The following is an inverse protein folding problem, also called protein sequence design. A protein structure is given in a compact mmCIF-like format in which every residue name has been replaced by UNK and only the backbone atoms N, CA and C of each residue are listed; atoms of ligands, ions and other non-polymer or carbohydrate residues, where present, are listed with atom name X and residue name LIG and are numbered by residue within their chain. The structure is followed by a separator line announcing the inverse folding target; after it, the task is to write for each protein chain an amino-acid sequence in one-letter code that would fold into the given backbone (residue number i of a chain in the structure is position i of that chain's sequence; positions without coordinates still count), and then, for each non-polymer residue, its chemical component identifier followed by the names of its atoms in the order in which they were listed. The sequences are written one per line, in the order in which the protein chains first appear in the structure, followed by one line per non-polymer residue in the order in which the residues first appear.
data_IF_786704592676
#
_entry.id   IF_786704592676
#
_cell.length_a   1.000
_cell.length_b   1.000
_cell.length_c   1.000
_cell.angle_alpha   90.00
_cell.angle_beta   90.00
_cell.angle_gamma   90.00
#
_symmetry.space_group_name_H-M   'P 1'
#
loop_
_entity.id
_entity.type
_entity.pdbx_description
1 polymer ?
#
# COMPACT_ATOMS: atom_id res chain seq x y z
N UNK A 1 20.00 -16.77 53.37
CA UNK A 1 19.41 -16.85 52.28
C UNK A 1 20.07 -18.08 52.00
N UNK A 2 18.99 -19.08 51.75
CA UNK A 2 19.38 -20.37 50.65
C UNK A 2 19.72 -20.34 49.52
N UNK A 3 20.40 -20.45 48.42
CA UNK A 3 21.00 -21.00 47.35
C UNK A 3 19.73 -21.20 46.19
N UNK A 4 18.79 -22.09 46.94
CA UNK A 4 17.78 -22.23 46.69
C UNK A 4 16.50 -20.67 46.19
N UNK A 5 16.59 -20.14 47.33
CA UNK A 5 15.41 -19.09 47.41
C UNK A 5 16.50 -17.80 46.37
N UNK A 6 17.60 -18.06 45.75
CA UNK A 6 18.29 -17.15 45.00
C UNK A 6 18.05 -17.38 43.58
N UNK A 7 17.81 -19.18 42.87
CA UNK A 7 17.41 -19.63 41.88
C UNK A 7 16.11 -18.99 41.60
N UNK A 8 14.77 -19.29 42.88
CA UNK A 8 13.50 -18.54 42.59
C UNK A 8 13.25 -17.57 41.74
N UNK A 9 13.85 -16.61 42.97
CA UNK A 9 14.27 -15.20 42.79
C UNK A 9 14.41 -14.79 41.24
N UNK A 10 15.52 -15.58 40.52
CA UNK A 10 16.26 -15.21 39.22
C UNK A 10 15.17 -15.64 37.94
N UNK A 11 14.87 -16.70 38.25
CA UNK A 11 13.80 -17.63 37.32
C UNK A 11 12.77 -16.47 37.02
N UNK A 12 11.94 -15.60 38.67
CA UNK A 12 10.81 -14.71 38.30
C UNK A 12 10.73 -14.12 37.49
N UNK A 13 12.58 -13.00 37.83
CA UNK A 13 12.70 -12.11 37.11
C UNK A 13 12.88 -11.83 35.57
N UNK A 14 13.50 -13.35 34.97
CA UNK A 14 13.66 -13.44 33.73
C UNK A 14 12.06 -13.85 33.48
N UNK A 15 11.13 -14.27 34.18
CA UNK A 15 9.72 -14.45 33.52
C UNK A 15 9.01 -12.84 33.37
N UNK A 16 9.16 -12.00 33.83
CA UNK A 16 8.85 -10.63 34.16
C UNK A 16 9.43 -10.17 32.96
N UNK A 17 10.58 -10.16 32.25
CA UNK A 17 11.44 -9.45 31.51
C UNK A 17 10.92 -9.80 30.26
N UNK A 18 10.79 -11.34 30.32
CA UNK A 18 10.89 -11.90 28.97
C UNK A 18 9.04 -11.13 28.43
N UNK A 19 8.38 -11.01 29.49
CA UNK A 19 6.62 -10.86 29.15
C UNK A 19 6.72 -9.28 29.11
N UNK A 20 7.66 -8.99 29.69
CA UNK A 20 7.26 -7.26 29.17
C UNK A 20 7.51 -7.31 27.23
N UNK A 21 9.01 -7.61 27.52
CA UNK A 21 9.34 -7.67 26.13
C UNK A 21 8.44 -7.73 24.96
N UNK A 22 7.84 -9.56 24.91
CA UNK A 22 6.42 -9.89 24.82
C UNK A 22 5.56 -8.98 24.27
N UNK A 23 5.14 -8.44 25.55
CA UNK A 23 4.10 -6.93 25.45
C UNK A 23 4.71 -6.27 24.70
N UNK A 24 6.16 -5.27 24.63
CA UNK A 24 6.73 -3.96 24.19
C UNK A 24 6.44 -4.55 22.67
N UNK A 25 7.07 -5.70 22.01
CA UNK A 25 6.97 -5.81 20.84
C UNK A 25 5.23 -6.11 19.82
N UNK A 26 4.83 -6.86 20.82
CA UNK A 26 3.30 -6.86 20.29
C UNK A 26 2.59 -5.33 20.77
N UNK A 27 3.04 -4.37 21.11
CA UNK A 27 2.27 -3.12 21.06
C UNK A 27 2.90 -2.57 20.26
N UNK A 28 4.08 -2.11 19.55
CA UNK A 28 5.17 -2.25 18.78
C UNK A 28 4.29 -2.49 17.23
N UNK A 29 3.97 -3.95 17.27
CA UNK A 29 2.89 -4.62 15.81
C UNK A 29 2.21 -3.91 15.45
N UNK A 30 0.99 -3.71 16.92
CA UNK A 30 -0.18 -3.29 17.15
C UNK A 30 -0.12 -1.85 16.45
N UNK A 31 0.44 -1.01 17.38
CA UNK A 31 0.60 0.20 16.47
C UNK A 31 1.57 0.85 15.06
N UNK A 32 2.50 -0.13 14.22
CA UNK A 32 2.58 -0.46 13.09
C UNK A 32 1.60 -0.98 12.52
N UNK A 33 0.35 -1.62 13.27
CA UNK A 33 -0.44 -2.17 12.54
C UNK A 33 -1.84 -0.85 12.37
N UNK A 34 -1.73 -0.09 13.73
CA UNK A 34 -3.18 0.95 13.27
C UNK A 34 -2.64 1.82 12.54
N UNK A 35 -1.74 2.20 11.66
CA UNK A 35 -2.09 2.85 10.24
C UNK A 35 -2.30 2.01 9.26
N UNK A 36 -3.30 2.07 9.02
CA UNK A 36 -4.02 1.35 7.69
C UNK A 36 -3.50 1.69 6.32
N UNK A 37 -2.36 1.15 5.99
CA UNK A 37 -1.24 1.90 5.19
C UNK A 37 -2.05 2.26 3.43
N UNK A 38 -2.47 0.49 3.37
CA UNK A 38 -3.49 0.30 2.36
C UNK A 38 -4.50 1.56 2.32
N UNK A 39 -5.41 1.77 2.94
CA UNK A 39 -6.26 2.78 3.12
C UNK A 39 -5.42 4.41 3.06
N UNK A 40 -4.22 4.21 3.74
CA UNK A 40 -3.61 5.71 3.52
C UNK A 40 -3.20 6.06 2.10
N UNK A 41 -2.50 5.07 1.45
CA UNK A 41 -2.00 5.50 -0.05
C UNK A 41 -2.96 5.23 -0.73
N UNK A 42 -4.58 4.82 -0.81
CA UNK A 42 -5.89 5.08 -1.80
C UNK A 42 -6.16 6.13 -1.35
N UNK A 43 -6.16 6.83 -0.29
CA UNK A 43 -7.02 7.92 0.53
C UNK A 43 -6.14 9.54 -0.24
N UNK A 44 -4.63 8.99 0.37
CA UNK A 44 -4.06 9.62 -0.74
C UNK A 44 -4.00 10.00 -2.21
N UNK A 45 -4.04 9.14 -2.62
CA UNK A 45 -4.49 9.23 -4.08
C UNK A 45 -5.22 9.98 -4.68
N UNK A 46 -6.64 9.33 -3.93
CA UNK A 46 -7.86 9.82 -4.30
C UNK A 46 -7.89 11.82 -3.70
N UNK A 47 -7.11 12.34 -2.49
CA UNK A 47 -7.05 13.58 -2.08
C UNK A 47 -5.75 14.44 -3.23
N UNK A 48 -5.33 13.58 -3.80
CA UNK A 48 -4.03 13.85 -4.75
C UNK A 48 -4.89 14.52 -6.36
N UNK A 49 -5.84 13.47 -6.76
CA UNK A 49 -6.19 13.36 -7.83
C UNK A 49 -7.83 14.97 -7.60
N UNK A 50 -8.38 14.87 -6.41
CA UNK A 50 -9.63 16.02 -5.90
C UNK A 50 -8.70 17.56 -6.03
N UNK A 51 -7.71 17.41 -5.58
CA UNK A 51 -6.65 18.99 -5.70
C UNK A 51 -5.91 18.48 -7.08
N UNK A 52 -6.11 17.89 -8.09
CA UNK A 52 -5.92 18.27 -9.36
C UNK A 52 -3.99 18.08 -9.56
N UNK A 53 -3.23 17.06 -8.30
CA UNK A 53 -2.16 17.02 -8.34
C UNK A 53 -1.70 15.42 -9.04
N UNK A 54 -2.79 15.35 -9.32
CA UNK A 54 -2.61 13.88 -10.46
C UNK A 54 -3.61 13.80 -11.05
N UNK A 55 -3.40 12.93 -12.15
CA UNK A 55 -4.31 12.90 -13.48
C UNK A 55 -4.76 11.22 -13.51
N UNK A 56 -5.63 10.66 -14.19
CA UNK A 56 -5.90 9.71 -14.70
C UNK A 56 -6.67 9.60 -16.14
N UNK A 57 -6.28 9.28 -17.30
CA UNK A 57 -6.65 9.08 -18.28
C UNK A 57 -7.56 7.62 -18.62
N UNK A 58 -8.54 8.47 -18.97
CA UNK A 58 -9.75 7.34 -19.11
C UNK A 58 -9.48 6.64 -20.66
N UNK A 59 -9.56 5.39 -20.65
CA UNK A 59 -9.18 4.53 -21.57
C UNK A 59 -10.63 3.93 -21.67
N UNK A 60 -10.89 3.40 -23.21
CA UNK A 60 -11.96 2.36 -23.70
C UNK A 60 -11.52 1.23 -23.41
N UNK A 61 -12.95 0.18 -22.44
CA UNK A 61 -12.74 -1.22 -22.16
C UNK A 61 -12.23 -2.15 -23.60
N UNK A 62 -11.44 -3.21 -23.41
CA UNK A 62 -11.13 -3.73 -24.37
C UNK A 62 -10.42 -3.29 -25.01
N UNK A 63 -10.21 -1.99 -25.89
CA UNK A 63 -8.86 -1.57 -26.37
C UNK A 63 -7.30 -1.89 -25.78
N UNK A 64 -6.70 -2.67 -26.82
CA UNK A 64 -5.28 -3.20 -27.14
C UNK A 64 -4.27 -2.03 -26.67
N UNK A 65 -4.73 -1.14 -27.33
CA UNK A 65 -3.43 -0.35 -27.78
C UNK A 65 -4.06 1.21 -27.11
N UNK A 66 -3.59 1.57 -26.18
CA UNK A 66 -3.87 3.16 -25.19
C UNK A 66 -3.09 4.03 -25.76
N UNK A 67 -3.25 5.57 -25.86
CA UNK A 67 -2.20 6.34 -25.92
C UNK A 67 -1.66 6.72 -24.53
N UNK A 68 -0.48 7.24 -24.80
CA UNK A 68 0.68 7.86 -23.94
C UNK A 68 -0.36 8.45 -22.96
N UNK A 69 0.09 8.56 -21.36
CA UNK A 69 -0.39 9.66 -20.35
C UNK A 69 0.70 10.53 -20.29
N UNK A 70 -0.15 12.08 -20.15
CA UNK A 70 0.35 13.20 -20.13
C UNK A 70 1.51 13.52 -18.67
N UNK A 71 1.85 14.93 -18.74
CA UNK A 71 2.18 15.41 -17.53
C UNK A 71 1.22 15.10 -16.35
N UNK A 72 1.89 15.07 -15.49
CA UNK A 72 0.92 14.55 -13.47
C UNK A 72 0.33 13.76 -14.02
N UNK A 73 0.18 12.74 -15.11
CA UNK A 73 -1.02 11.58 -15.00
C UNK A 73 -0.62 10.34 -14.00
N UNK A 74 -0.89 9.43 -13.41
CA UNK A 74 0.09 8.33 -12.56
C UNK A 74 -0.95 7.37 -13.35
N UNK A 75 -2.07 7.18 -14.25
CA UNK A 75 -2.74 6.02 -14.59
C UNK A 75 -4.15 6.59 -15.35
N UNK A 76 -4.65 4.80 -15.40
CA UNK A 76 -5.83 4.94 -16.45
C UNK A 76 -6.95 5.08 -15.67
N UNK A 77 -8.13 5.03 -15.97
CA UNK A 77 -8.84 4.41 -15.77
C UNK A 77 -10.36 3.77 -17.19
N UNK A 78 -11.08 2.63 -16.44
CA UNK A 78 -12.63 2.32 -17.52
C UNK A 78 -13.36 2.69 -16.59
N UNK A 79 -14.54 1.88 -16.84
CA UNK A 79 -15.63 1.64 -16.29
C UNK A 79 -15.66 1.01 -14.93
N UNK A 80 -14.37 0.19 -14.76
CA UNK A 80 -15.08 -1.02 -14.01
C UNK A 80 -13.36 -0.84 -12.65
N UNK A 81 -12.49 -0.43 -13.64
CA UNK A 81 -10.83 -0.59 -12.74
C UNK A 81 -10.16 1.15 -12.96
N UNK A 82 -8.97 1.04 -11.89
CA UNK A 82 -8.52 2.06 -12.01
C UNK A 82 -7.30 1.25 -12.46
N UNK A 83 -5.90 1.71 -13.19
CA UNK A 83 -4.19 1.07 -13.81
C UNK A 83 -3.51 2.49 -13.30
N UNK A 84 -2.93 2.00 -12.08
CA UNK A 84 -1.58 2.60 -11.80
C UNK A 84 -0.31 1.97 -12.35
N UNK A 85 0.50 3.55 -12.56
CA UNK A 85 1.74 3.28 -13.39
C UNK A 85 2.49 2.66 -11.71
N UNK A 86 3.00 1.88 -11.45
CA UNK A 86 3.09 1.64 -9.71
C UNK A 86 4.27 2.54 -9.25
N UNK A 87 5.33 2.89 -10.02
CA UNK A 87 6.26 3.76 -9.71
C UNK A 87 6.17 5.45 -9.44
N UNK A 88 4.86 5.63 -10.62
CA UNK A 88 4.94 6.74 -10.34
C UNK A 88 3.84 7.02 -9.17
N UNK A 89 2.71 6.14 -9.60
CA UNK A 89 1.77 6.80 -8.24
C UNK A 89 2.41 6.57 -7.19
N UNK A 90 3.10 5.56 -6.28
CA UNK A 90 3.47 5.21 -5.42
C UNK A 90 4.66 6.81 -4.99
N UNK A 91 6.03 7.26 -5.98
CA UNK A 91 6.88 8.47 -5.72
C UNK A 91 5.74 9.51 -5.50
N UNK A 92 4.86 10.67 -5.99
CA UNK A 92 4.01 11.21 -5.71
C UNK A 92 3.23 10.98 -4.73
N UNK A 93 2.36 9.64 -4.42
CA UNK A 93 1.85 9.76 -2.94
C UNK A 93 3.01 9.57 -1.59
N UNK A 94 3.93 9.33 -2.07
CA UNK A 94 5.25 8.92 -0.93
C UNK A 94 5.48 11.26 -0.60
N UNK A 95 5.92 11.35 -1.71
CA UNK A 95 6.36 12.84 -1.93
C UNK A 95 5.25 13.85 -1.23
N UNK A 96 4.20 13.47 -1.50
CA UNK A 96 2.81 14.37 -0.81
C UNK A 96 3.01 13.97 0.68
N UNK A 97 2.64 12.61 1.07
CA UNK A 97 2.80 12.61 2.55
C UNK A 97 4.33 13.22 3.20
N UNK A 98 5.14 13.32 2.80
CA UNK A 98 6.36 13.58 3.40
C UNK A 98 6.22 15.33 3.06
N UNK A 99 5.70 16.17 2.38
CA UNK A 99 5.15 17.56 3.09
C UNK A 99 4.34 17.64 3.68
N UNK A 100 4.12 16.82 4.61
CA UNK A 100 2.93 17.02 5.68
C UNK A 100 4.02 16.16 7.01
N UNK A 101 4.91 15.71 6.73
CA UNK A 101 6.00 15.10 7.90
C UNK A 101 5.62 13.81 8.06
N UNK A 102 4.48 13.16 6.88
CA UNK A 102 4.20 11.75 6.82
C UNK A 102 4.96 10.92 5.75
N UNK A 103 4.95 9.43 5.92
CA UNK A 103 5.08 8.62 4.80
C UNK A 103 4.77 7.63 4.92
N UNK A 104 4.85 6.36 3.78
CA UNK A 104 4.90 4.98 4.01
C UNK A 104 5.63 4.90 4.86
N UNK A 105 5.68 3.35 5.81
CA UNK A 105 6.43 3.41 7.14
C UNK A 105 7.03 1.88 6.35
N UNK A 106 6.03 0.82 5.69
CA UNK A 106 5.95 -0.22 4.81
C UNK A 106 7.27 0.02 3.65
N UNK A 107 7.56 -0.93 3.26
CA UNK A 107 8.09 -0.92 1.92
C UNK A 107 6.91 -1.07 0.96
N UNK A 108 7.62 -0.69 -0.26
CA UNK A 108 6.50 -0.58 -1.77
C UNK A 108 6.45 -2.49 -1.68
N UNK A 109 6.75 -3.46 -1.79
CA UNK A 109 6.51 -4.37 -1.54
C UNK A 109 5.25 -5.32 -0.33
N UNK A 110 5.42 -4.73 0.54
CA UNK A 110 4.59 -5.06 1.22
C UNK A 110 3.14 -4.24 1.21
N UNK A 111 3.10 -3.18 1.07
CA UNK A 111 2.13 -2.17 0.67
C UNK A 111 1.57 -2.92 -0.19
N UNK A 112 1.83 -3.41 -1.94
CA UNK A 112 1.16 -4.07 -2.49
C UNK A 112 0.49 -5.30 -1.74
N UNK A 113 1.22 -6.10 -1.10
CA UNK A 113 0.62 -7.24 -0.28
C UNK A 113 -0.41 -6.98 0.37
N UNK A 114 -0.70 -5.86 1.05
CA UNK A 114 -1.74 -5.18 2.04
C UNK A 114 -2.65 -5.45 1.39
N UNK A 115 -2.47 -3.65 0.09
CA UNK A 115 -3.51 -3.29 -1.29
C UNK A 115 -4.23 -4.77 -1.71
N UNK A 116 -3.48 -6.00 -2.13
CA UNK A 116 -3.89 -7.09 -2.30
C UNK A 116 -4.87 -7.86 -1.29
N UNK A 117 -4.56 -7.74 -0.30
CA UNK A 117 -5.21 -8.15 1.18
C UNK A 117 -6.39 -7.67 1.50
N UNK A 118 -6.63 -6.29 1.17
CA UNK A 118 -8.23 -5.45 1.55
C UNK A 118 -8.95 -5.57 0.42
N UNK A 119 -8.20 -6.22 -0.99
CA UNK A 119 -9.06 -6.25 -2.42
C UNK A 119 -9.37 -4.79 -2.96
N UNK A 120 -8.12 -4.01 -2.54
CA UNK A 120 -8.21 -3.37 -3.52
C UNK A 120 -7.12 -3.28 -4.73
N UNK A 121 -6.27 -3.91 -4.59
CA UNK A 121 -5.38 -4.31 -5.66
C UNK A 121 -5.80 -5.65 -6.57
N UNK A 122 -6.17 -5.98 -7.31
CA UNK A 122 -6.60 -6.94 -8.33
C UNK A 122 -5.56 -7.67 -9.06
N UNK A 123 -4.94 -8.75 -8.57
CA UNK A 123 -3.80 -9.29 -9.45
C UNK A 123 -4.09 -9.72 -10.67
N UNK A 124 -3.12 -10.20 -11.51
CA UNK A 124 -3.40 -10.86 -12.82
C UNK A 124 -3.72 -12.42 -12.69
N UNK A 125 -4.09 -12.83 -13.23
CA UNK A 125 -4.95 -13.83 -13.34
C UNK A 125 -3.44 -15.48 -13.63
N UNK A 126 -2.51 -14.77 -14.01
CA UNK A 126 -1.37 -15.53 -13.60
C UNK A 126 -0.85 -15.02 -12.28
N UNK A 127 -1.63 -14.78 -11.36
CA UNK A 127 -0.98 -14.34 -9.82
C UNK A 127 0.23 -13.01 -9.46
N UNK A 128 0.40 -12.55 -11.09
CA UNK A 128 1.49 -11.04 -11.00
C UNK A 128 0.56 -10.31 -10.18
N UNK A 129 1.62 -9.42 -9.57
CA UNK A 129 0.69 -8.13 -9.06
C UNK A 129 0.00 -6.85 -10.67
N UNK A 130 1.12 -7.00 -11.17
CA UNK A 130 1.19 -6.43 -12.71
C UNK A 130 0.08 -6.83 -14.05
N UNK A 131 -0.92 -6.38 -14.40
CA UNK A 131 -1.53 -6.43 -15.68
C UNK A 131 -0.32 -5.98 -16.31
N UNK A 132 -0.62 -6.66 -17.73
CA UNK A 132 0.05 -5.90 -19.04
C UNK A 132 -0.88 -5.56 -19.96
N UNK A 133 -0.55 -3.88 -20.10
CA UNK A 133 -1.28 -3.60 -21.17
C UNK A 133 -0.35 -2.95 -22.36
N UNK A 134 -0.81 -2.74 -23.84
CA UNK A 134 0.33 -1.94 -24.44
C UNK A 134 -0.38 -0.50 -24.26
N UNK A 135 0.66 0.40 -24.05
CA UNK A 135 0.72 1.86 -23.93
C UNK A 135 1.55 2.44 -25.48
N UNK A 136 0.97 2.92 -26.48
CA UNK A 136 1.74 3.26 -27.44
C UNK A 136 2.57 2.60 -27.69
N UNK A 137 1.88 1.35 -28.23
CA UNK A 137 2.95 -0.16 -28.95
C UNK A 137 4.24 -0.95 -28.08
N UNK A 138 3.62 0.01 -26.99
CA UNK A 138 4.91 -0.91 -25.88
C UNK A 138 3.90 -1.59 -24.99
N UNK A 139 4.46 -2.57 -24.84
CA UNK A 139 3.86 -3.54 -23.03
C UNK A 139 4.17 -3.05 -22.13
N UNK A 140 3.52 -2.60 -21.01
CA UNK A 140 4.00 -1.78 -20.04
C UNK A 140 3.06 -2.99 -18.73
N UNK A 141 3.32 -3.03 -17.72
CA UNK A 141 2.89 -3.38 -15.84
C UNK A 141 2.00 -2.33 -15.48
N UNK A 142 1.04 -2.41 -15.42
CA UNK A 142 0.09 -1.39 -14.66
C UNK A 142 -0.55 -2.18 -13.35
N UNK A 143 -0.62 -1.89 -12.04
CA UNK A 143 -0.92 -2.23 -11.27
C UNK A 143 -2.66 -2.21 -11.07
N UNK A 144 -3.81 -2.60 -11.06
CA UNK A 144 -5.25 -2.84 -11.54
C UNK A 144 -5.87 -3.25 -10.06
N UNK A 145 -6.52 -1.53 -9.74
CA UNK A 145 -7.18 -1.55 -8.73
C UNK A 145 -8.99 -1.63 -8.89
N UNK A 146 -9.48 -2.12 -7.96
CA UNK A 146 -11.08 -2.24 -8.12
C UNK A 146 -11.82 -0.79 -8.16
N UNK A 147 -12.11 -0.27 -9.14
CA UNK A 147 -12.28 1.06 -9.17
C UNK A 147 -13.42 1.57 -7.57
N UNK A 148 -14.71 0.77 -7.78
CA UNK A 148 -15.86 1.04 -6.87
C UNK A 148 -14.79 1.33 -5.09
N UNK A 149 -14.07 0.27 -4.73
CA UNK A 149 -13.16 0.49 -3.58
C UNK A 149 -12.36 1.55 -3.77
N UNK A 150 -11.94 1.28 -5.18
CA UNK A 150 -11.08 2.69 -4.83
C UNK A 150 -11.39 3.91 -4.45
N UNK A 151 -12.51 4.40 -5.05
CA UNK A 151 -13.27 5.88 -5.32
C UNK A 151 -14.14 5.82 -3.96
N UNK A 152 -14.74 4.53 -3.56
CA UNK A 152 -16.07 5.21 -2.47
C UNK A 152 -15.45 4.53 -1.07
N UNK A 153 -14.09 4.60 -0.71
CA UNK A 153 -13.64 4.20 0.94
C UNK A 153 -14.21 5.76 1.87
N UNK A 154 -15.10 5.37 1.88
CA UNK A 154 -16.22 5.90 3.09
C UNK A 154 -15.78 4.98 4.26
#
# INVERSE_FOLDING_TARGET
MSEENKNVRCDLYRKIFNSAIEKSVNLQEEELHSKDEAKLFVDTINVMRASNKVSLSEIQEGKKNIASCSNNCIGYYDGIYIYLIWEAAYAKANEFLRKADDGFSLPKRELETKLIKKGYLIPAKDGRHKVKKTINGSRSGLMRFDRKKFENNK
#
